data_IF_936345403941
#
_entry.id   IF_936345403941
#
_cell.length_a   1.000
_cell.length_b   1.000
_cell.length_c   1.000
_cell.angle_alpha   90.00
_cell.angle_beta   90.00
_cell.angle_gamma   90.00
#
_symmetry.space_group_name_H-M   'P 1'
#
loop_
_entity.id
_entity.type
_entity.pdbx_description
1 polymer ?
#
# COMPACT_ATOMS: atom_id res chain seq x y z
N UNK A 1 -0.30 8.34 9.35
CA UNK A 1 -0.59 8.68 7.71
C UNK A 1 -0.80 7.94 6.48
N UNK A 2 -0.72 8.71 5.74
CA UNK A 2 -0.49 7.58 4.24
C UNK A 2 0.70 8.36 3.59
N UNK A 3 0.98 7.49 2.37
CA UNK A 3 2.61 7.84 1.61
C UNK A 3 2.17 7.00 0.28
N UNK A 4 2.96 7.79 -0.29
CA UNK A 4 3.43 7.57 -1.97
C UNK A 4 4.53 7.11 -1.88
N UNK A 5 4.79 5.71 -1.84
CA UNK A 5 6.12 5.10 -2.06
C UNK A 5 6.24 4.44 -3.25
N UNK A 6 7.58 5.14 -4.00
CA UNK A 6 7.76 4.36 -5.34
C UNK A 6 8.58 2.94 -5.40
N UNK A 7 7.69 2.17 -6.44
CA UNK A 7 8.83 0.63 -6.53
C UNK A 7 10.20 0.72 -6.54
N UNK A 8 10.79 1.40 -7.04
CA UNK A 8 12.54 1.48 -6.86
C UNK A 8 12.92 1.98 -5.73
N UNK A 9 11.89 2.07 -4.89
CA UNK A 9 12.29 2.95 -2.98
C UNK A 9 13.68 1.85 -2.70
N UNK A 10 14.66 1.88 -2.35
CA UNK A 10 15.53 1.33 -1.46
C UNK A 10 14.72 0.84 -0.17
N UNK A 11 14.69 -0.34 0.00
CA UNK A 11 14.36 -1.04 1.31
C UNK A 11 12.84 -1.79 1.16
N UNK A 12 12.37 -1.78 -0.05
CA UNK A 12 11.28 -1.75 -0.69
C UNK A 12 11.44 -3.12 -1.21
N UNK A 13 10.76 -4.10 -0.73
CA UNK A 13 10.86 -5.27 -1.77
C UNK A 13 9.60 -6.67 -1.84
N UNK A 14 9.20 -7.13 -2.81
CA UNK A 14 8.20 -7.59 -2.41
C UNK A 14 8.41 -9.19 -2.42
N UNK A 15 7.63 -10.20 -1.58
CA UNK A 15 7.40 -11.35 -1.30
C UNK A 15 7.67 -12.24 -2.25
N UNK A 16 7.29 -13.80 -2.03
CA UNK A 16 6.96 -14.56 -3.00
C UNK A 16 5.62 -14.62 -3.10
N UNK A 17 4.71 -14.52 -4.39
CA UNK A 17 3.59 -14.98 -5.19
C UNK A 17 2.54 -16.16 -4.57
N UNK A 18 1.70 -16.04 -3.28
CA UNK A 18 0.75 -16.76 -2.65
C UNK A 18 0.16 -17.81 -3.47
N UNK A 19 0.53 -19.12 -2.69
CA UNK A 19 -0.60 -20.16 -3.82
C UNK A 19 -1.74 -20.04 -2.97
N UNK A 20 -2.97 -19.92 -3.61
CA UNK A 20 -4.18 -19.24 -3.28
C UNK A 20 -5.32 -19.89 -3.31
N UNK A 21 -6.04 -20.48 -2.59
CA UNK A 21 -7.39 -21.31 -3.06
C UNK A 21 -8.28 -20.97 -4.37
N UNK A 22 -8.01 -19.73 -4.50
CA UNK A 22 -8.78 -19.24 -5.88
C UNK A 22 -8.59 -17.75 -6.32
N UNK A 23 -9.01 -17.43 -7.44
CA UNK A 23 -8.50 -16.11 -8.12
C UNK A 23 -6.85 -16.21 -8.12
N UNK A 24 -6.38 -16.86 -8.88
CA UNK A 24 -5.12 -17.86 -8.62
C UNK A 24 -4.53 -16.51 -9.88
N UNK A 25 -5.10 -16.03 -10.80
CA UNK A 25 -4.34 -14.94 -11.53
C UNK A 25 -4.41 -13.72 -11.21
N UNK A 26 -4.76 -13.06 -10.03
CA UNK A 26 -4.60 -11.71 -9.03
C UNK A 26 -3.01 -12.36 -8.38
N UNK A 27 -2.14 -11.29 -8.95
CA UNK A 27 -1.19 -11.72 -7.70
C UNK A 27 -1.65 -10.79 -6.58
N UNK A 28 -0.87 -11.79 -5.42
CA UNK A 28 -0.36 -11.62 -4.20
C UNK A 28 0.23 -11.97 -3.47
N UNK A 29 1.28 -10.82 -2.75
CA UNK A 29 2.27 -11.37 -2.20
C UNK A 29 2.68 -10.05 -1.14
N UNK A 30 3.52 -10.36 -0.20
CA UNK A 30 3.57 -9.28 0.64
C UNK A 30 4.46 -8.22 0.40
N UNK A 31 4.30 -6.88 0.64
CA UNK A 31 4.75 -5.99 0.38
C UNK A 31 5.81 -5.30 1.83
N UNK A 32 7.27 -5.72 1.30
CA UNK A 32 8.04 -5.46 3.11
C UNK A 32 8.67 -4.20 2.62
N UNK A 33 8.56 -3.55 3.63
CA UNK A 33 9.34 -2.09 3.87
C UNK A 33 10.34 -2.27 5.18
N UNK A 34 11.81 -2.52 4.66
CA UNK A 34 12.94 -2.53 5.21
C UNK A 34 13.58 -1.15 5.25
N UNK A 35 13.95 -0.53 6.39
CA UNK A 35 14.72 1.20 6.24
C UNK A 35 14.41 1.54 5.34
N UNK A 36 12.77 1.80 4.98
CA UNK A 36 12.52 3.11 3.78
C UNK A 36 12.60 4.15 4.08
N UNK A 37 13.31 5.05 3.69
CA UNK A 37 13.14 6.77 3.32
C UNK A 37 12.14 7.31 2.55
N UNK A 38 11.24 7.62 3.13
CA UNK A 38 10.06 8.45 2.89
C UNK A 38 10.36 10.21 2.63
N UNK A 39 10.09 10.85 1.82
CA UNK A 39 10.26 12.36 1.80
C UNK A 39 9.17 12.83 2.29
N UNK A 40 9.47 13.95 2.87
CA UNK A 40 8.11 14.48 3.63
C UNK A 40 7.16 14.97 2.14
N UNK A 41 6.85 15.62 1.06
CA UNK A 41 6.28 15.49 -0.17
C UNK A 41 5.20 14.46 -0.31
N UNK A 42 5.85 13.26 0.27
CA UNK A 42 5.18 12.03 -0.68
C UNK A 42 4.37 11.48 0.42
N UNK A 43 3.98 12.88 1.42
CA UNK A 43 2.68 12.04 2.22
C UNK A 43 1.39 11.92 1.62
N UNK A 44 0.99 11.47 1.85
CA UNK A 44 -0.55 11.82 0.93
C UNK A 44 -1.73 12.28 1.65
N UNK A 45 -2.14 13.77 1.67
CA UNK A 45 -2.40 14.49 2.17
C UNK A 45 -1.91 15.38 3.39
N UNK A 46 -2.32 15.29 4.78
CA UNK A 46 -1.77 15.83 5.74
C UNK A 46 -1.07 14.78 6.78
N UNK A 47 -0.20 14.94 7.63
CA UNK A 47 0.01 14.10 8.58
C UNK A 47 -1.28 13.51 9.49
N UNK A 48 -1.43 12.40 10.28
CA UNK A 48 -2.31 11.86 11.11
C UNK A 48 -3.68 11.57 10.19
N UNK A 49 -3.46 11.98 9.09
CA UNK A 49 -5.16 11.89 8.41
C UNK A 49 -5.16 10.45 7.28
N UNK A 50 -4.31 9.72 7.79
CA UNK A 50 -4.24 8.45 6.97
C UNK A 50 -5.56 7.76 7.06
N UNK A 51 -5.91 7.19 8.44
CA UNK A 51 -7.04 6.58 8.90
C UNK A 51 -8.19 7.28 7.46
N UNK A 52 -8.70 8.06 7.73
CA UNK A 52 -10.12 8.95 7.07
C UNK A 52 -9.67 8.25 5.62
N UNK A 53 -8.47 8.46 4.89
CA UNK A 53 -7.92 8.23 3.55
C UNK A 53 -8.45 6.52 3.33
N UNK A 54 -7.89 6.15 4.05
CA UNK A 54 -8.55 4.81 3.96
C UNK A 54 -9.88 4.21 3.96
N UNK A 55 -10.42 4.87 5.12
CA UNK A 55 -11.79 4.24 5.15
C UNK A 55 -12.52 4.92 4.06
N UNK A 56 -12.78 6.56 3.37
CA UNK A 56 -12.94 7.18 2.02
C UNK A 56 -13.03 6.52 0.86
N UNK A 57 -11.68 5.36 0.89
CA UNK A 57 -10.79 4.67 -0.66
C UNK A 57 -11.82 3.61 -0.40
N UNK A 58 -12.07 2.61 0.81
CA UNK A 58 -12.77 1.13 0.84
C UNK A 58 -14.39 1.80 0.42
N UNK A 59 -14.86 3.01 1.25
CA UNK A 59 -16.28 3.22 0.64
C UNK A 59 -16.51 3.31 -0.59
N UNK A 60 -15.49 3.86 -0.89
CA UNK A 60 -15.94 4.10 -2.42
C UNK A 60 -16.06 2.74 -3.21
N UNK A 61 -14.97 1.78 -3.30
CA UNK A 61 -14.90 0.96 -3.84
C UNK A 61 -15.85 -0.18 -3.53
N UNK A 62 -17.01 -0.25 -2.56
CA UNK A 62 -17.60 -1.18 -2.08
C UNK A 62 -19.24 -1.12 -2.42
N UNK A 63 -19.38 -0.74 -3.61
CA UNK A 63 -20.19 -0.03 -4.32
C UNK A 63 -21.47 -0.94 -4.20
N UNK A 64 -22.99 -0.63 -3.92
CA UNK A 64 -24.20 -1.24 -3.52
C UNK A 64 -24.41 -2.45 -4.19
#
# INVERSE_FOLDING_TARGET
SAFIVPRETPGLTIGKVEDKMGQRASNTAEVIFEDVKVPEENILGKEGIGFIIAMKTLDKTRAP
#
